data_IF_279868256168
#
_entry.id   IF_279868256168
#
_cell.length_a   1.000
_cell.length_b   1.000
_cell.length_c   1.000
_cell.angle_alpha   90.00
_cell.angle_beta   90.00
_cell.angle_gamma   90.00
#
_symmetry.space_group_name_H-M   'P 1'
#
loop_
_entity.id
_entity.type
_entity.pdbx_description
1 polymer ?
#
# COMPACT_ATOMS: atom_id res chain seq x y z
N UNK A 1 10.31 21.37 3.12
CA UNK A 1 8.92 22.13 3.90
C UNK A 1 7.97 23.13 3.24
N UNK A 2 8.54 23.73 2.40
CA UNK A 2 7.12 24.70 1.59
C UNK A 2 6.69 23.61 0.24
N UNK A 3 7.73 22.25 -0.42
CA UNK A 3 6.93 21.53 -0.97
C UNK A 3 6.04 20.62 -0.28
N UNK A 4 6.39 20.44 0.78
CA UNK A 4 5.71 19.25 1.69
C UNK A 4 4.00 19.51 2.07
N UNK A 5 4.21 21.17 2.55
CA UNK A 5 3.09 21.76 2.70
C UNK A 5 2.03 21.59 1.47
N UNK A 6 2.70 22.57 0.44
CA UNK A 6 1.92 22.49 -1.09
C UNK A 6 1.18 20.64 -1.02
N UNK A 7 1.75 19.93 -1.09
CA UNK A 7 1.65 18.67 -1.50
C UNK A 7 0.46 18.02 -0.77
N UNK A 8 0.45 18.75 0.88
CA UNK A 8 -0.68 17.79 1.66
C UNK A 8 -2.03 18.89 1.04
N UNK A 9 -1.64 20.65 1.19
CA UNK A 9 -2.79 21.02 0.56
C UNK A 9 -3.17 20.60 -0.76
N UNK A 10 -2.49 20.58 -1.62
CA UNK A 10 -3.14 19.84 -2.56
C UNK A 10 -3.66 18.15 -2.64
N UNK A 11 -3.50 17.76 -1.64
CA UNK A 11 -3.95 16.18 -1.29
C UNK A 11 -3.13 15.58 -2.16
N UNK A 12 -1.55 15.64 -2.87
CA UNK A 12 -0.74 14.93 -3.26
C UNK A 12 -0.41 14.04 -2.39
N UNK A 13 0.32 14.57 -1.12
CA UNK A 13 0.69 13.80 -0.08
C UNK A 13 -0.23 13.68 1.05
N UNK A 14 -0.73 12.52 1.46
CA UNK A 14 -1.98 12.06 2.26
C UNK A 14 -0.50 11.79 3.30
N UNK A 15 -0.64 12.40 4.46
CA UNK A 15 -0.23 11.73 6.02
C UNK A 15 -0.67 10.55 6.29
N UNK A 16 -1.02 9.60 5.70
CA UNK A 16 -1.48 8.21 5.88
C UNK A 16 0.32 7.16 6.31
N UNK A 17 -0.34 6.87 7.37
CA UNK A 17 0.46 4.79 7.76
C UNK A 17 1.44 5.28 6.70
N UNK A 18 3.14 4.80 7.54
CA UNK A 18 3.75 4.01 6.63
C UNK A 18 4.54 3.24 7.54
N UNK A 19 4.46 1.59 7.36
CA UNK A 19 5.32 0.92 8.04
C UNK A 19 4.72 -0.68 7.05
N UNK A 20 5.55 -1.38 7.27
CA UNK A 20 6.16 -2.76 6.69
C UNK A 20 4.96 -3.70 6.64
N UNK A 21 4.29 -4.81 6.20
CA UNK A 21 3.81 -6.07 6.39
C UNK A 21 4.51 -7.27 5.71
N UNK A 22 4.39 -8.50 6.33
CA UNK A 22 4.49 -9.61 5.41
C UNK A 22 3.49 -10.10 5.41
N UNK A 23 3.17 -10.69 4.19
CA UNK A 23 2.09 -11.42 3.85
C UNK A 23 1.89 -12.91 4.05
N UNK A 24 1.33 -13.54 4.96
CA UNK A 24 0.65 -15.20 5.36
C UNK A 24 -0.07 -15.78 4.67
N UNK A 25 -0.28 -15.16 3.59
CA UNK A 25 -0.77 -15.53 2.43
C UNK A 25 -1.20 -14.95 1.12
N UNK A 26 -1.58 -15.93 -0.03
CA UNK A 26 -1.90 -15.10 -1.44
C UNK A 26 -2.97 -14.47 -1.43
N UNK A 27 -3.00 -13.04 -2.32
CA UNK A 27 -3.84 -12.32 -2.40
C UNK A 27 -3.75 -12.56 -4.22
N UNK A 28 -5.07 -12.77 -4.29
CA UNK A 28 -5.30 -12.41 -6.35
C UNK A 28 -6.27 -11.12 -6.48
N UNK A 29 -5.65 -10.46 -7.35
CA UNK A 29 -6.65 -9.48 -8.10
C UNK A 29 -7.91 -9.57 -8.34
N UNK A 30 -8.27 -11.33 -8.71
CA UNK A 30 -9.17 -11.62 -9.25
C UNK A 30 -10.11 -12.40 -8.42
N UNK A 31 -9.80 -12.54 -7.25
CA UNK A 31 -10.23 -12.97 -6.32
C UNK A 31 -10.66 -12.06 -5.06
N UNK A 32 -9.92 -11.26 -4.89
CA UNK A 32 -9.83 -10.43 -3.33
C UNK A 32 -10.32 -8.97 -3.88
N UNK A 33 -11.08 -8.88 -4.92
CA UNK A 33 -11.46 -7.36 -5.13
C UNK A 33 -10.23 -6.53 -5.21
N UNK A 34 -9.21 -6.34 -5.26
CA UNK A 34 -8.19 -5.30 -4.92
C UNK A 34 -7.60 -5.39 -6.14
N UNK A 35 -6.26 -4.29 -6.10
CA UNK A 35 -5.44 -4.48 -7.31
C UNK A 35 -3.71 -5.15 -7.26
N UNK A 36 -3.32 -5.84 -6.17
CA UNK A 36 -2.43 -6.00 -6.34
C UNK A 36 -2.57 -7.69 -6.16
N UNK A 37 -1.21 -8.11 -7.26
CA UNK A 37 -1.35 -9.67 -6.89
C UNK A 37 -0.24 -9.96 -6.58
N UNK A 38 0.01 -10.69 -4.99
CA UNK A 38 0.80 -10.70 -4.02
C UNK A 38 1.11 -11.76 -3.63
N UNK A 39 1.56 -12.87 -3.03
CA UNK A 39 2.06 -14.06 -2.37
C UNK A 39 2.39 -13.92 -1.25
N UNK A 40 2.15 -15.42 -0.30
CA UNK A 40 2.63 -15.71 0.80
C UNK A 40 4.44 -14.56 1.07
N UNK A 41 4.60 -14.45 1.93
CA UNK A 41 5.99 -14.06 2.26
C UNK A 41 6.87 -12.20 1.72
N UNK A 42 5.87 -12.62 0.79
CA UNK A 42 6.08 -11.04 -0.01
C UNK A 42 5.92 -10.04 1.08
N UNK A 43 6.55 -8.89 1.29
CA UNK A 43 6.98 -7.99 1.85
C UNK A 43 6.22 -6.43 1.31
N UNK A 44 4.99 -5.78 2.31
CA UNK A 44 4.37 -4.80 1.65
C UNK A 44 4.92 -3.42 2.50
N UNK A 45 4.95 -2.40 1.69
CA UNK A 45 5.25 -0.94 2.02
C UNK A 45 3.32 -0.47 1.86
N UNK A 46 3.17 -0.73 3.39
CA UNK A 46 1.77 -0.16 3.35
C UNK A 46 1.68 1.92 3.10
N UNK A 47 0.62 2.03 2.53
CA UNK A 47 1.07 3.80 2.11
C UNK A 47 -0.56 4.54 3.15
N UNK A 48 -1.37 3.71 3.09
CA UNK A 48 -3.22 4.51 3.39
C UNK A 48 -3.63 3.27 4.09
N UNK A 49 -4.00 3.14 5.32
CA UNK A 49 -4.86 2.16 5.70
C UNK A 49 -6.20 2.01 5.22
N UNK A 50 -7.00 3.42 5.05
CA UNK A 50 -8.37 4.31 4.44
C UNK A 50 -8.27 4.29 3.04
N UNK A 51 -7.95 3.76 2.19
CA UNK A 51 -7.70 4.33 0.72
C UNK A 51 -9.20 4.51 0.11
N UNK A 52 -9.19 5.92 -0.23
CA UNK A 52 -10.43 6.70 -0.71
C UNK A 52 -11.40 6.53 0.19
N UNK A 53 -11.18 6.26 1.82
CA UNK A 53 -12.51 6.75 3.15
C UNK A 53 -13.06 4.93 3.07
N UNK A 54 -11.97 3.71 2.67
CA UNK A 54 -12.70 2.60 2.45
C UNK A 54 -11.68 2.12 3.58
N UNK A 55 -12.32 0.99 3.65
CA UNK A 55 -11.55 -0.37 4.62
C UNK A 55 -10.61 -1.08 4.19
N UNK A 56 -9.75 -0.58 2.70
CA UNK A 56 -8.58 -0.90 1.56
C UNK A 56 -7.78 -0.34 1.89
N UNK A 57 -6.87 -1.04 2.00
CA UNK A 57 -5.37 -0.46 2.14
C UNK A 57 -4.46 -0.38 0.69
N UNK A 58 -3.80 0.84 0.45
CA UNK A 58 -3.02 1.20 -0.02
C UNK A 58 -1.33 0.28 0.30
N UNK A 59 -1.35 -0.16 -0.88
CA UNK A 59 0.33 -0.73 -0.69
C UNK A 59 0.95 -0.75 -1.68
N UNK A 60 2.65 -0.84 -1.35
CA UNK A 60 3.40 -0.78 -2.48
C UNK A 60 4.21 -2.24 -2.32
N UNK A 61 4.54 -3.26 -3.08
CA UNK A 61 5.51 -4.71 -3.62
C UNK A 61 6.96 -3.83 -3.60
N UNK A 62 7.63 -4.64 -2.39
CA UNK A 62 8.90 -4.12 -1.58
C UNK A 62 9.75 -5.05 -2.51
N UNK A 63 10.60 -4.79 -2.78
CA UNK A 63 12.08 -5.45 -3.88
C UNK A 63 12.84 -5.80 -2.66
N UNK A 64 12.69 -7.31 -3.09
CA UNK A 64 14.06 -7.77 -1.63
C UNK A 64 15.08 -7.52 -1.76
N UNK A 65 16.32 -6.99 -2.81
CA UNK A 65 17.09 -6.94 -2.53
C UNK A 65 17.39 -5.34 -2.73
N UNK A 66 16.65 -4.50 -3.39
CA UNK A 66 16.70 -3.02 -3.27
C UNK A 66 16.08 -2.13 -2.10
N UNK A 67 15.26 -2.66 -1.38
CA UNK A 67 14.42 -2.04 -0.64
C UNK A 67 13.53 -1.10 -1.10
N UNK A 68 13.30 -1.29 -2.49
CA UNK A 68 12.88 0.07 -3.52
C UNK A 68 11.01 -0.39 -3.68
N UNK A 69 10.45 0.29 -2.91
CA UNK A 69 8.93 0.44 -3.85
C UNK A 69 8.84 0.01 -5.49
N UNK A 70 8.16 -0.94 -5.58
CA UNK A 70 8.10 -1.36 -7.09
C UNK A 70 6.54 -1.07 -7.99
N UNK A 71 5.34 -2.00 -7.59
CA UNK A 71 4.46 -1.81 -7.86
C UNK A 71 3.29 -1.23 -6.69
N UNK A 72 2.55 -0.29 -7.08
CA UNK A 72 1.55 0.35 -6.18
C UNK A 72 0.36 -0.69 -6.21
N UNK A 73 -0.59 -0.73 -5.10
CA UNK A 73 -2.01 -1.09 -5.35
C UNK A 73 -2.80 -1.48 -4.22
N UNK A 74 -3.71 -2.34 -4.49
CA UNK A 74 -4.49 -2.17 -3.48
C UNK A 74 -4.84 -3.61 -2.83
N UNK A 75 -5.08 -3.82 -1.67
CA UNK A 75 -5.57 -5.44 -0.97
C UNK A 75 -6.47 -4.95 0.13
N UNK A 76 -7.20 -6.21 0.17
CA UNK A 76 -8.09 -5.99 1.35
C UNK A 76 -7.68 -5.85 2.41
N UNK A 77 -8.36 -4.96 3.65
CA UNK A 77 -8.00 -5.08 4.86
C UNK A 77 -8.54 -5.79 5.86
N UNK A 78 -7.87 -6.17 6.86
CA UNK A 78 -8.45 -7.26 7.66
C UNK A 78 -10.10 -6.59 8.76
N UNK A 79 -11.11 -7.43 8.36
CA UNK A 79 -12.41 -6.90 9.02
C UNK A 79 -13.00 -8.26 8.66
#
# INVERSE_FOLDING_TARGET
>A
YRRLLKDIEDGTVVSGDSFYIRLNLNISSQLDNCSLNVRCDEVLHVLDTMHQGKCEWMCARVDPFTNKDTERGTIPSYS
#
